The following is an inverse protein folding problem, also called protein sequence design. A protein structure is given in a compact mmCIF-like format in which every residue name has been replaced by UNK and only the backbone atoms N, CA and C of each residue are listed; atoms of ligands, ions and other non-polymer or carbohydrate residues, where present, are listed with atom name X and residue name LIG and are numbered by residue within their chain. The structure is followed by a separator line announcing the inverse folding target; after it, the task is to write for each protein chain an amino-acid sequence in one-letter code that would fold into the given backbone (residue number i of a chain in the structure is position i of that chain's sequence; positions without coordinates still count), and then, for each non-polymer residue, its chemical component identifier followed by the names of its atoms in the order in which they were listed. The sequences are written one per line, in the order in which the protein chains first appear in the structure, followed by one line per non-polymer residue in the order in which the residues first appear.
data_IF_490115324436
#
_entry.id   IF_490115324436
#
_cell.length_a   1.000
_cell.length_b   1.000
_cell.length_c   1.000
_cell.angle_alpha   90.00
_cell.angle_beta   90.00
_cell.angle_gamma   90.00
#
_symmetry.space_group_name_H-M   'P 1'
#
loop_
_entity.id
_entity.type
_entity.pdbx_description
1 polymer ?
#
# COMPACT_ATOMS: atom_id res chain seq x y z
N UNK A 1 -14.90 -27.83 19.61
CA UNK A 1 -14.56 -26.15 18.96
C UNK A 1 -13.29 -25.66 18.94
N UNK A 2 -13.25 -26.05 20.47
CA UNK A 2 -11.64 -25.04 21.06
C UNK A 2 -10.67 -25.15 20.25
N UNK A 3 -10.16 -24.91 18.88
CA UNK A 3 -9.36 -24.97 18.01
C UNK A 3 -9.21 -24.44 16.84
N UNK A 4 -8.46 -22.90 16.79
CA UNK A 4 -8.82 -21.99 16.03
C UNK A 4 -8.13 -22.46 14.83
N UNK A 5 -7.78 -23.69 14.11
CA UNK A 5 -7.50 -24.02 12.69
C UNK A 5 -9.19 -24.47 12.57
N UNK A 6 -10.26 -25.30 13.49
CA UNK A 6 -11.38 -25.96 13.21
C UNK A 6 -12.24 -24.51 12.47
N UNK A 7 -11.89 -23.62 13.26
CA UNK A 7 -12.36 -22.50 13.33
C UNK A 7 -12.51 -21.55 11.89
N UNK A 8 -10.92 -21.59 11.24
CA UNK A 8 -10.62 -21.15 10.28
C UNK A 8 -11.04 -22.12 8.84
N UNK A 9 -11.60 -23.43 9.24
CA UNK A 9 -11.88 -24.01 8.26
C UNK A 9 -13.77 -24.28 8.24
N UNK A 10 -14.02 -23.96 9.39
CA UNK A 10 -15.49 -23.93 9.19
C UNK A 10 -15.70 -22.41 8.24
N UNK A 11 -14.91 -21.40 8.85
CA UNK A 11 -15.49 -20.42 8.20
C UNK A 11 -15.20 -20.15 6.05
N UNK A 12 -14.25 -21.13 5.83
CA UNK A 12 -13.78 -20.81 4.19
C UNK A 12 -15.05 -21.99 3.81
N UNK A 13 -15.73 -22.66 4.50
CA UNK A 13 -16.84 -23.84 4.27
C UNK A 13 -18.18 -23.36 4.40
N UNK A 14 -18.15 -22.76 5.09
CA UNK A 14 -19.81 -21.33 4.88
C UNK A 14 -20.43 -21.19 3.92
N UNK A 15 -19.40 -20.55 2.88
CA UNK A 15 -19.69 -20.33 1.51
C UNK A 15 -19.54 -20.71 0.49
N UNK A 16 -18.62 -22.17 0.40
CA UNK A 16 -17.66 -22.62 -0.57
C UNK A 16 -17.79 -24.56 -0.02
N UNK A 17 -17.91 -25.01 -1.58
CA UNK A 17 -17.92 -26.54 -1.10
C UNK A 17 -16.20 -26.52 -1.27
N UNK A 18 -14.98 -26.78 -0.81
CA UNK A 18 -13.49 -27.04 -0.92
C UNK A 18 -13.01 -28.44 -0.64
N UNK A 19 -12.22 -28.76 -1.00
CA UNK A 19 -11.52 -30.08 -1.10
C UNK A 19 -10.38 -30.02 0.13
N UNK A 20 -9.37 -30.83 0.16
CA UNK A 20 -8.47 -30.35 1.65
C UNK A 20 -7.21 -29.54 0.99
N UNK A 21 -7.10 -30.02 -0.52
CA UNK A 21 -5.91 -29.16 -1.06
C UNK A 21 -6.46 -27.60 -1.17
N UNK A 22 -7.21 -27.25 -1.40
CA UNK A 22 -8.07 -25.58 -1.27
C UNK A 22 -7.85 -25.06 -0.23
N UNK A 23 -8.47 -25.94 0.95
CA UNK A 23 -8.21 -25.66 2.30
C UNK A 23 -6.83 -25.12 2.72
N UNK A 24 -5.85 -26.35 2.02
CA UNK A 24 -4.89 -25.89 2.73
C UNK A 24 -3.73 -24.85 2.06
N UNK A 25 -4.19 -24.82 0.86
CA UNK A 25 -4.06 -23.58 0.35
C UNK A 25 -4.19 -22.30 1.12
N UNK A 26 -5.48 -22.23 0.84
CA UNK A 26 -6.17 -21.04 1.69
C UNK A 26 -5.58 -20.76 2.68
N UNK A 27 -5.10 -21.64 3.90
CA UNK A 27 -5.08 -21.63 5.57
C UNK A 27 -3.51 -21.43 5.64
N UNK A 28 -2.69 -21.76 4.40
CA UNK A 28 -1.45 -22.01 4.34
C UNK A 28 -1.00 -23.27 5.70
N UNK A 29 -1.70 -23.82 5.63
CA UNK A 29 -1.75 -25.27 6.42
C UNK A 29 -1.18 -26.34 5.75
N UNK A 30 -0.66 -27.55 6.37
CA UNK A 30 -0.32 -28.65 5.62
C UNK A 30 -1.37 -29.75 5.70
N UNK A 31 -1.34 -30.19 4.28
CA UNK A 31 -2.84 -31.15 3.79
C UNK A 31 -2.62 -32.13 5.20
N UNK A 32 -2.08 -32.87 5.46
CA UNK A 32 -2.64 -33.60 6.73
C UNK A 32 -3.08 -33.56 7.88
N UNK A 33 -2.53 -32.06 7.94
CA UNK A 33 -3.00 -31.20 9.47
C UNK A 33 -4.84 -31.05 8.92
N UNK A 34 -5.12 -30.14 7.70
CA UNK A 34 -6.05 -30.20 7.48
C UNK A 34 -6.78 -31.17 7.39
N UNK A 35 -6.88 -32.30 6.75
CA UNK A 35 -7.53 -34.00 6.56
C UNK A 35 -7.91 -34.07 7.98
N UNK A 36 -7.06 -33.93 9.05
CA UNK A 36 -7.28 -34.43 10.53
C UNK A 36 -8.31 -33.66 11.58
N UNK A 37 -8.17 -32.09 10.85
CA UNK A 37 -9.30 -31.28 11.43
C UNK A 37 -10.76 -31.24 11.07
N UNK A 38 -10.39 -31.87 9.39
CA UNK A 38 -11.92 -32.02 8.45
C UNK A 38 -12.31 -33.25 9.27
N UNK A 39 -11.77 -34.59 9.16
CA UNK A 39 -12.52 -35.75 10.19
C UNK A 39 -12.55 -35.62 10.97
N UNK A 40 -12.11 -34.72 12.26
CA UNK A 40 -12.72 -34.49 13.92
C UNK A 40 -13.98 -33.80 13.46
N UNK A 41 -14.39 -32.75 12.59
CA UNK A 41 -15.33 -31.68 12.07
C UNK A 41 -16.65 -32.81 11.58
N UNK A 42 -16.37 -33.48 10.79
CA UNK A 42 -17.31 -34.59 10.25
C UNK A 42 -17.88 -35.73 11.08
N UNK A 43 -17.28 -36.28 11.98
CA UNK A 43 -17.40 -37.08 13.22
C UNK A 43 -18.30 -36.23 14.04
N UNK A 44 -18.18 -35.32 13.83
CA UNK A 44 -18.98 -34.09 14.94
C UNK A 44 -20.41 -33.63 14.04
N UNK A 45 -20.09 -33.63 13.06
CA UNK A 45 -21.46 -33.97 12.20
C UNK A 45 -21.67 -31.71 11.58
N UNK A 46 -20.54 -31.43 11.97
CA UNK A 46 -20.07 -30.23 11.54
C UNK A 46 -20.09 -29.66 9.99
N UNK A 47 -19.42 -30.74 9.26
CA UNK A 47 -18.63 -30.93 7.70
C UNK A 47 -19.39 -32.25 7.25
N UNK A 48 -20.05 -32.22 5.42
CA UNK A 48 -20.53 -32.60 5.04
C UNK A 48 -19.26 -33.31 4.00
N UNK A 49 -19.06 -34.38 3.06
CA UNK A 49 -18.05 -34.76 2.31
C UNK A 49 -19.25 -34.80 1.07
N UNK A 50 -18.80 -35.16 -0.38
CA UNK A 50 -18.86 -35.35 -1.33
C UNK A 50 -18.52 -35.47 -2.48
N UNK A 51 -18.20 -36.74 -2.96
CA UNK A 51 -17.02 -37.10 -3.95
C UNK A 51 -17.55 -36.62 -5.48
N UNK A 52 -17.04 -36.06 -5.96
CA UNK A 52 -16.73 -35.98 -7.41
C UNK A 52 -15.43 -36.24 -8.46
N UNK A 53 -15.54 -37.34 -9.01
CA UNK A 53 -14.55 -37.97 -9.66
C UNK A 53 -13.64 -38.09 -8.86
N UNK A 54 -12.09 -37.52 -8.37
CA UNK A 54 -10.84 -38.23 -7.94
C UNK A 54 -10.92 -37.38 -6.90
N UNK A 55 -11.65 -36.40 -6.92
CA UNK A 55 -11.95 -34.99 -6.15
C UNK A 55 -13.04 -35.81 -4.74
N UNK A 56 -12.50 -35.19 -2.97
CA UNK A 56 -13.11 -34.93 -2.62
C UNK A 56 -13.80 -33.65 -1.38
N UNK A 57 -14.83 -33.07 -1.84
CA UNK A 57 -15.36 -31.77 -1.53
C UNK A 57 -16.03 -31.57 -0.10
N UNK A 58 -15.49 -30.93 1.02
CA UNK A 58 -16.10 -30.43 1.93
C UNK A 58 -17.12 -29.81 2.09
N UNK A 59 -18.15 -29.44 2.62
CA UNK A 59 -18.29 -28.05 3.25
C UNK A 59 -19.56 -28.14 4.28
N UNK A 60 -20.13 -26.70 4.66
CA UNK A 60 -20.85 -27.13 5.86
C UNK A 60 -21.86 -27.77 5.95
N UNK A 61 -22.00 -28.40 7.09
CA UNK A 61 -23.40 -29.74 7.21
C UNK A 61 -24.45 -28.59 7.00
N UNK A 62 -25.99 -28.98 6.37
CA UNK A 62 -27.28 -28.24 6.03
C UNK A 62 -27.64 -28.43 7.12
N UNK A 63 -28.57 -26.77 7.52
CA UNK A 63 -29.40 -26.20 8.31
C UNK A 63 -30.31 -27.67 9.18
N UNK A 64 -30.64 -27.97 7.64
CA UNK A 64 -31.75 -29.01 8.23
C UNK A 64 -31.41 -30.42 8.41
N UNK A 65 -29.93 -30.71 8.29
CA UNK A 65 -29.83 -32.13 9.37
C UNK A 65 -28.88 -32.16 10.64
N UNK A 66 -28.55 -30.35 10.92
CA UNK A 66 -27.66 -30.25 12.13
C UNK A 66 -28.25 -28.70 12.66
N UNK A 67 -29.59 -28.24 12.98
CA UNK A 67 -29.95 -26.99 12.84
C UNK A 67 -29.23 -26.38 14.53
N UNK A 68 -29.41 -27.33 15.48
CA UNK A 68 -28.70 -26.34 16.59
C UNK A 68 -27.40 -26.38 16.71
N UNK A 69 -26.46 -27.33 15.76
CA UNK A 69 -24.80 -26.80 15.65
C UNK A 69 -24.93 -25.75 14.74
N UNK A 70 -25.70 -25.79 13.89
CA UNK A 70 -25.82 -24.25 13.07
C UNK A 70 -26.44 -22.95 13.74
N UNK A 71 -26.98 -23.38 14.32
CA UNK A 71 -27.10 -22.00 15.66
C UNK A 71 -25.82 -21.58 16.61
N UNK A 72 -25.34 -22.57 16.97
CA UNK A 72 -24.44 -22.48 17.42
C UNK A 72 -22.74 -22.02 16.94
N UNK A 73 -23.02 -22.45 15.41
CA UNK A 73 -21.66 -22.20 14.57
C UNK A 73 -22.11 -20.46 14.38
N UNK A 74 -23.35 -19.91 14.18
CA UNK A 74 -23.42 -18.65 14.07
C UNK A 74 -23.50 -17.51 15.08
N UNK A 75 -23.69 -18.39 16.64
CA UNK A 75 -23.57 -17.54 17.85
C UNK A 75 -21.75 -17.45 17.67
N UNK A 76 -20.86 -18.22 17.62
CA UNK A 76 -19.40 -18.40 17.22
C UNK A 76 -18.87 -17.53 16.37
N UNK A 77 -20.06 -17.20 14.93
CA UNK A 77 -19.07 -16.59 14.01
C UNK A 77 -18.86 -15.11 13.95
N UNK A 78 -20.52 -14.55 14.73
CA UNK A 78 -19.81 -13.09 15.05
C UNK A 78 -19.23 -12.92 16.37
N UNK A 79 -19.17 -13.46 16.68
CA UNK A 79 -18.01 -13.22 17.86
C UNK A 79 -16.53 -13.55 17.30
N UNK A 80 -15.88 -14.14 16.26
CA UNK A 80 -15.04 -14.73 15.64
C UNK A 80 -14.08 -13.45 15.06
N UNK A 81 -13.34 -12.57 15.98
CA UNK A 81 -12.56 -11.30 15.42
C UNK A 81 -11.31 -11.41 15.34
N UNK A 82 -11.07 -12.89 14.21
CA UNK A 82 -9.28 -13.17 14.30
C UNK A 82 -8.87 -12.56 12.84
N UNK A 83 -8.08 -12.36 12.90
CA UNK A 83 -6.81 -11.61 11.55
C UNK A 83 -6.79 -12.89 10.78
N UNK A 84 -6.30 -14.31 10.62
CA UNK A 84 -6.34 -15.59 10.69
C UNK A 84 -7.64 -15.50 9.07
N UNK A 85 -8.55 -15.97 10.09
CA UNK A 85 -9.97 -15.77 9.84
C UNK A 85 -10.38 -14.96 8.28
N UNK A 86 -9.89 -13.64 8.19
CA UNK A 86 -9.65 -12.31 7.27
C UNK A 86 -9.17 -12.89 6.47
N UNK A 87 -7.81 -13.45 6.41
CA UNK A 87 -6.40 -13.79 5.77
C UNK A 87 -6.92 -14.82 4.77
N UNK A 88 -7.41 -15.86 5.21
CA UNK A 88 -7.75 -17.17 4.65
C UNK A 88 -9.20 -16.51 3.78
N UNK A 89 -10.20 -16.01 4.20
CA UNK A 89 -11.14 -15.68 3.47
C UNK A 89 -10.60 -14.79 1.86
N UNK A 90 -9.59 -13.53 2.28
CA UNK A 90 -8.87 -13.10 1.56
C UNK A 90 -8.17 -13.67 0.29
N UNK A 91 -7.84 -14.78 0.41
CA UNK A 91 -6.95 -16.35 -0.16
C UNK A 91 -7.77 -17.04 -1.22
N UNK A 92 -8.89 -16.96 -0.51
CA UNK A 92 -10.00 -17.84 -0.64
C UNK A 92 -10.53 -17.60 -2.54
N UNK A 93 -10.52 -16.63 -2.89
CA UNK A 93 -11.38 -16.04 -4.50
C UNK A 93 -10.04 -16.85 -4.94
N UNK A 94 -8.30 -16.84 -4.84
CA UNK A 94 -7.11 -16.97 -5.68
C UNK A 94 -7.30 -18.48 -5.89
N UNK A 95 -8.06 -19.66 -4.68
CA UNK A 95 -7.74 -20.57 -4.90
C UNK A 95 -8.58 -21.22 -5.53
N UNK A 96 -9.63 -20.79 -5.44
CA UNK A 96 -11.05 -20.79 -6.33
C UNK A 96 -10.79 -20.70 -7.53
N UNK A 97 -9.81 -19.65 -8.19
CA UNK A 97 -9.89 -18.98 -9.54
C UNK A 97 -8.73 -20.62 -10.28
N UNK A 98 -8.56 -20.94 -9.60
CA UNK A 98 -7.25 -22.22 -10.02
C UNK A 98 -8.12 -23.83 -10.05
N UNK A 99 -9.36 -24.04 -9.81
CA UNK A 99 -10.30 -25.09 -9.59
C UNK A 99 -10.62 -25.43 -10.79
N UNK A 100 -10.80 -24.37 -12.12
CA UNK A 100 -11.29 -24.88 -12.88
C UNK A 100 -10.70 -24.40 -14.58
N UNK A 101 -9.48 -24.51 -14.64
CA UNK A 101 -8.80 -23.92 -15.42
C UNK A 101 -7.96 -24.76 -16.29
N UNK A 102 -7.23 -25.57 -15.37
CA UNK A 102 -5.74 -26.19 -16.25
C UNK A 102 -4.99 -25.48 -16.67
N UNK A 103 -5.40 -24.05 -16.90
CA UNK A 103 -4.75 -22.78 -17.11
C UNK A 103 -3.79 -22.42 -16.29
N UNK A 104 -2.68 -21.70 -16.26
CA UNK A 104 -1.62 -21.38 -15.46
C UNK A 104 -2.21 -20.24 -14.76
N UNK A 105 -1.89 -19.60 -13.73
CA UNK A 105 -2.17 -18.67 -12.85
C UNK A 105 -2.13 -16.94 -13.75
N UNK A 106 -1.36 -16.94 -14.16
CA UNK A 106 -1.49 -15.64 -15.10
C UNK A 106 -2.38 -15.52 -16.38
N UNK A 107 -3.12 -16.84 -16.79
CA UNK A 107 -4.12 -16.87 -17.31
C UNK A 107 -5.04 -16.95 -17.03
N UNK A 108 -5.51 -17.07 -15.62
CA UNK A 108 -6.79 -17.48 -14.99
C UNK A 108 -7.12 -15.94 -14.75
N UNK A 109 -5.79 -15.25 -13.94
CA UNK A 109 -6.36 -13.82 -13.67
C UNK A 109 -5.52 -12.44 -14.77
N UNK A 110 -5.88 -13.12 -15.79
CA UNK A 110 -5.13 -11.83 -16.75
C UNK A 110 -6.39 -10.62 -17.26
N UNK A 111 -6.34 -9.82 -16.97
CA UNK A 111 -6.58 -8.06 -16.69
C UNK A 111 -6.99 -7.81 -15.28
N UNK A 112 -6.69 -8.27 -14.30
CA UNK A 112 -6.98 -8.68 -13.09
C UNK A 112 -5.96 -8.96 -12.02
N UNK A 113 -5.16 -8.67 -12.80
CA UNK A 113 -3.35 -9.21 -11.85
C UNK A 113 -3.29 -8.08 -10.83
N UNK A 114 -3.44 -6.71 -10.97
CA UNK A 114 -3.12 -6.18 -10.14
C UNK A 114 -3.96 -6.12 -9.16
N UNK A 115 -5.14 -6.70 -8.94
CA UNK A 115 -5.56 -6.62 -7.79
C UNK A 115 -5.84 -7.99 -7.23
N UNK A 116 -4.77 -9.10 -7.47
CA UNK A 116 -4.79 -10.22 -6.91
C UNK A 116 -3.12 -10.06 -6.30
N UNK A 117 -2.94 -11.17 -5.38
CA UNK A 117 -1.82 -11.18 -4.67
C UNK A 117 -0.75 -11.82 -5.19
N UNK A 118 0.37 -11.69 -5.48
CA UNK A 118 1.36 -12.68 -6.17
C UNK A 118 2.76 -12.45 -5.57
N UNK A 119 3.30 -13.53 -4.78
CA UNK A 119 5.01 -13.40 -4.06
C UNK A 119 5.39 -12.52 -4.65
N UNK A 120 6.12 -11.54 -4.15
CA UNK A 120 6.87 -10.88 -5.02
C UNK A 120 6.47 -9.67 -5.92
N UNK A 121 5.43 -9.23 -5.74
CA UNK A 121 4.63 -8.62 -6.48
C UNK A 121 3.91 -7.46 -6.02
N UNK A 122 4.67 -6.89 -5.37
CA UNK A 122 4.41 -5.82 -4.07
C UNK A 122 4.55 -4.39 -4.82
N UNK A 123 4.10 -2.75 -4.65
CA UNK A 123 4.43 -1.86 -5.62
C UNK A 123 5.91 -1.14 -4.66
N UNK A 124 6.40 -1.89 -3.38
CA UNK A 124 7.72 -1.11 -3.03
C UNK A 124 8.56 -2.10 -3.77
N UNK A 125 8.57 -3.77 -3.80
CA UNK A 125 9.66 -4.61 -4.68
C UNK A 125 9.90 -3.81 -6.27
N UNK A 126 8.97 -3.07 -6.69
CA UNK A 126 8.54 -2.38 -7.80
C UNK A 126 9.17 -1.10 -8.18
N UNK A 127 9.14 -0.63 -6.84
CA UNK A 127 9.91 1.41 -6.47
C UNK A 127 11.24 0.80 -6.51
N UNK A 128 11.68 -0.74 -5.55
CA UNK A 128 13.16 -0.55 -5.40
C UNK A 128 13.54 -1.13 -6.73
N UNK A 129 12.86 -1.66 -7.66
CA UNK A 129 13.34 -2.17 -8.74
C UNK A 129 13.68 -0.89 -10.04
N UNK A 130 12.93 -0.01 -10.05
CA UNK A 130 12.71 1.55 -10.75
C UNK A 130 13.62 1.72 -10.24
N UNK A 131 13.79 1.85 -9.01
CA UNK A 131 15.07 3.09 -8.58
C UNK A 131 15.99 2.63 -8.63
N UNK A 132 16.38 1.42 -9.34
CA UNK A 132 17.95 1.18 -10.12
C UNK A 132 18.01 2.11 -11.49
N UNK A 133 17.22 2.17 -11.80
CA UNK A 133 17.19 3.25 -13.16
C UNK A 133 17.30 4.82 -13.36
N UNK A 134 17.57 5.16 -11.78
CA UNK A 134 17.74 6.59 -11.17
C UNK A 134 18.83 7.06 -11.18
N UNK A 135 19.29 8.14 -11.09
CA UNK A 135 20.71 8.99 -11.08
C UNK A 135 20.45 9.76 -10.33
N UNK A 136 19.97 10.07 -9.18
CA UNK A 136 19.38 11.22 -8.12
C UNK A 136 20.08 12.53 -7.96
N UNK A 137 21.41 12.13 -7.96
CA UNK A 137 22.80 12.77 -7.22
C UNK A 137 22.82 13.08 -5.97
N UNK A 138 22.27 14.52 -5.40
CA UNK A 138 22.08 14.95 -4.19
C UNK A 138 21.01 15.35 -4.17
N UNK A 139 20.08 14.94 -3.41
CA UNK A 139 18.39 14.97 -2.50
C UNK A 139 18.35 15.71 -2.09
N UNK A 140 17.14 16.58 -1.61
CA UNK A 140 16.34 17.03 -1.18
C UNK A 140 15.56 16.52 -0.93
N UNK A 141 14.43 15.76 0.09
CA UNK A 141 13.12 15.19 0.29
C UNK A 141 12.80 16.09 1.47
N UNK A 142 12.09 17.33 0.59
CA UNK A 142 11.33 18.10 1.81
C UNK A 142 9.45 18.14 2.24
N UNK A 143 9.49 17.86 3.67
CA UNK A 143 8.44 17.57 4.70
C UNK A 143 8.97 15.61 4.66
N UNK A 144 9.84 15.13 4.39
CA UNK A 144 10.06 13.66 4.17
C UNK A 144 9.25 12.95 4.78
N UNK A 145 8.47 13.67 6.50
CA UNK A 145 7.94 12.45 7.06
C UNK A 145 9.02 11.40 7.61
N UNK A 146 8.88 10.40 8.45
CA UNK A 146 9.59 9.61 8.77
C UNK A 146 10.77 8.64 7.86
N UNK A 147 11.41 9.20 6.38
CA UNK A 147 12.21 9.20 5.61
C UNK A 147 11.87 7.57 4.22
N UNK A 148 10.65 7.37 4.62
CA UNK A 148 10.69 6.44 3.77
C UNK A 148 11.40 6.47 1.90
N UNK A 149 11.01 7.17 1.81
CA UNK A 149 11.85 8.06 0.16
C UNK A 149 13.65 8.11 0.67
N UNK A 150 14.11 8.69 1.33
CA UNK A 150 15.42 8.58 1.81
C UNK A 150 15.75 7.06 2.00
N UNK A 151 15.24 6.41 2.80
CA UNK A 151 15.53 4.83 2.20
C UNK A 151 15.72 4.05 1.18
N UNK A 152 14.54 4.57 0.66
CA UNK A 152 14.19 4.10 -0.90
C UNK A 152 15.44 4.21 -1.88
N UNK A 153 15.97 5.40 -2.20
CA UNK A 153 16.81 6.79 -2.15
C UNK A 153 18.37 6.40 -2.11
N UNK A 154 18.45 5.46 -1.04
CA UNK A 154 19.88 5.55 -0.54
C UNK A 154 20.41 4.76 -1.60
N UNK A 155 20.42 3.62 -1.73
CA UNK A 155 21.61 2.66 -2.77
C UNK A 155 21.52 3.74 -4.17
N UNK A 156 21.05 4.52 -4.53
CA UNK A 156 21.10 5.28 -5.52
C UNK A 156 21.87 6.84 -5.49
N UNK A 157 21.91 7.32 -4.60
CA UNK A 157 21.78 8.61 -4.33
C UNK A 157 23.33 9.15 -3.79
N UNK A 158 23.99 9.69 -4.59
CA UNK A 158 25.26 10.18 -3.86
C UNK A 158 25.02 10.62 -2.04
N UNK A 159 24.25 11.93 -1.78
CA UNK A 159 23.54 12.03 -0.61
C UNK A 159 22.35 12.45 -0.79
N UNK A 160 21.42 12.51 0.85
CA UNK A 160 20.33 12.45 0.65
C UNK A 160 20.07 13.77 2.29
N UNK A 161 19.26 14.45 2.01
CA UNK A 161 19.05 15.50 3.11
C UNK A 161 17.04 15.27 3.61
N UNK A 162 17.04 14.83 4.25
CA UNK A 162 15.61 14.78 4.88
C UNK A 162 15.36 15.80 5.93
N UNK A 163 13.96 16.86 5.28
CA UNK A 163 14.08 18.12 6.56
C UNK A 163 12.39 17.66 6.59
N UNK A 164 11.70 17.99 7.57
CA UNK A 164 10.59 17.92 8.41
C UNK A 164 10.46 18.85 9.50
N UNK A 165 9.18 19.74 9.56
CA UNK A 165 8.94 20.50 10.74
C UNK A 165 9.12 20.25 11.84
N UNK A 166 8.77 18.64 12.15
CA UNK A 166 8.48 17.60 13.28
C UNK A 166 9.45 17.42 13.52
N UNK A 167 9.88 17.39 15.21
CA UNK A 167 11.09 17.11 15.71
C UNK A 167 10.94 15.46 16.38
N UNK A 168 9.65 14.94 16.33
CA UNK A 168 9.66 13.46 16.50
C UNK A 168 9.28 12.61 15.65
N UNK A 169 9.06 13.33 14.32
CA UNK A 169 9.28 12.73 13.02
C UNK A 169 10.89 12.49 12.62
N UNK A 170 11.73 13.35 12.89
CA UNK A 170 12.82 13.75 12.39
C UNK A 170 13.62 12.87 13.26
N UNK A 171 13.04 12.71 14.82
CA UNK A 171 13.81 11.46 15.15
C UNK A 171 13.67 10.15 14.73
N UNK A 172 12.62 9.29 14.37
CA UNK A 172 11.93 8.56 13.79
C UNK A 172 12.48 8.11 12.89
N UNK A 173 13.03 9.36 11.56
CA UNK A 173 13.75 8.86 10.21
C UNK A 173 14.86 8.86 10.21
N UNK A 174 15.42 9.71 11.51
CA UNK A 174 17.14 8.79 12.03
C UNK A 174 17.21 7.38 12.42
N UNK A 175 16.32 7.28 13.27
CA UNK A 175 16.71 5.89 13.98
C UNK A 175 16.10 4.58 12.52
N UNK A 176 15.20 5.00 11.39
CA UNK A 176 15.27 4.15 10.26
C UNK A 176 15.93 4.13 9.46
N UNK A 177 16.78 5.46 9.29
CA UNK A 177 18.35 5.00 8.25
C UNK A 177 19.42 5.05 8.82
N UNK A 178 19.17 4.16 9.94
CA UNK A 178 20.85 3.61 10.94
C UNK A 178 22.02 2.64 10.30
N UNK A 179 22.68 3.34 10.03
CA UNK A 179 23.86 2.90 9.40
C UNK A 179 23.95 3.31 7.81
N UNK A 180 23.00 4.24 7.84
CA UNK A 180 23.42 5.07 5.75
C UNK A 180 23.48 6.89 6.44
N UNK A 181 25.30 6.36 6.28
CA UNK A 181 26.11 7.73 6.82
C UNK A 181 25.73 8.92 5.71
N UNK A 182 25.22 8.37 4.39
CA UNK A 182 24.83 9.81 3.60
C UNK A 182 23.37 9.69 3.26
N UNK A 183 22.55 9.73 4.86
CA UNK A 183 21.03 10.09 4.81
C UNK A 183 21.09 10.87 6.18
N UNK A 184 20.68 12.08 6.06
CA UNK A 184 20.44 13.22 6.97
C UNK A 184 19.36 13.86 7.05
N UNK A 185 18.94 13.69 8.29
CA UNK A 185 17.64 14.41 8.79
C UNK A 185 17.99 15.70 9.18
N UNK A 186 16.94 16.51 9.42
CA UNK A 186 17.15 17.91 9.38
C UNK A 186 15.95 18.31 10.07
N UNK A 187 15.39 19.18 11.27
CA UNK A 187 14.64 20.04 11.43
C UNK A 187 14.23 21.23 10.72
N UNK A 188 13.59 21.65 10.04
CA UNK A 188 13.09 22.87 9.44
C UNK A 188 12.03 23.05 8.87
N UNK A 189 12.00 24.19 8.27
CA UNK A 189 10.29 24.55 7.75
C UNK A 189 10.24 24.56 6.09
N UNK A 190 9.35 23.98 5.28
CA UNK A 190 9.44 23.91 3.71
C UNK A 190 9.41 25.74 3.43
N UNK A 191 9.33 26.68 4.00
CA UNK A 191 9.04 27.89 3.69
C UNK A 191 10.58 28.59 4.15
N UNK A 192 11.58 28.27 4.58
CA UNK A 192 12.94 28.44 5.28
C UNK A 192 13.33 27.87 5.15
N UNK A 193 14.18 27.03 3.81
CA UNK A 193 15.38 25.65 4.02
C UNK A 193 16.38 26.47 4.50
N UNK A 194 17.09 25.46 5.06
CA UNK A 194 18.10 26.27 5.66
C UNK A 194 19.36 25.50 5.29
N UNK A 195 19.42 25.43 3.25
CA UNK A 195 20.36 25.10 2.62
C UNK A 195 20.92 26.44 1.70
N UNK A 196 21.84 26.06 0.91
CA UNK A 196 22.39 27.02 0.04
C UNK A 196 21.51 26.73 -0.99
N UNK A 197 22.03 28.31 -2.23
CA UNK A 197 21.19 27.80 -3.39
C UNK A 197 21.81 27.09 -3.88
N UNK A 198 21.02 26.09 -5.35
CA UNK A 198 22.00 25.45 -5.89
C UNK A 198 22.64 24.13 -5.28
N UNK A 199 21.74 23.80 -3.75
CA UNK A 199 22.94 22.54 -3.34
C UNK A 199 22.52 20.99 -3.40
N UNK A 200 21.26 21.17 -4.72
CA UNK A 200 20.74 19.84 -5.07
C UNK A 200 20.18 19.57 -6.21
N UNK A 201 20.63 18.55 -6.40
CA UNK A 201 20.40 17.76 -8.30
C UNK A 201 18.77 17.09 -8.34
N UNK A 202 18.14 16.70 -6.96
CA UNK A 202 16.81 16.58 -7.04
C UNK A 202 16.57 17.26 -5.70
N UNK A 203 14.90 17.44 -6.21
CA UNK A 203 14.48 18.28 -4.63
C UNK A 203 13.07 17.07 -5.13
N UNK A 204 12.55 16.66 -3.74
CA UNK A 204 11.46 16.18 -3.98
C UNK A 204 10.23 16.68 -2.73
N UNK A 205 9.01 16.84 -3.08
CA UNK A 205 7.81 17.70 -2.53
C UNK A 205 6.65 16.62 -2.50
N UNK A 206 6.79 15.81 -1.29
CA UNK A 206 5.84 14.25 -2.16
C UNK A 206 4.68 14.44 -0.81
N UNK A 207 3.51 14.67 -1.15
CA UNK A 207 2.24 15.15 -0.50
C UNK A 207 2.45 15.88 0.67
N UNK A 208 3.20 17.06 0.52
CA UNK A 208 4.00 18.26 1.14
C UNK A 208 2.95 19.28 1.07
N UNK A 209 2.52 19.93 -0.04
CA UNK A 209 1.86 21.29 -0.70
C UNK A 209 0.61 21.44 0.08
N UNK A 210 -0.13 20.19 0.79
CA UNK A 210 -1.47 20.49 1.02
C UNK A 210 -1.32 20.60 2.75
N UNK A 211 -0.49 20.26 3.13
CA UNK A 211 -0.05 21.44 4.72
C UNK A 211 0.53 22.68 4.53
N UNK A 212 1.30 23.02 3.70
CA UNK A 212 1.77 24.52 3.26
C UNK A 212 0.29 25.57 3.43
N UNK A 213 0.38 26.46 4.20
CA UNK A 213 -0.13 27.99 3.87
C UNK A 213 0.20 28.77 2.72
N UNK A 214 1.52 28.33 2.30
CA UNK A 214 2.26 29.31 1.44
C UNK A 214 2.55 28.32 0.41
N UNK A 215 1.93 27.40 -0.23
CA UNK A 215 2.42 26.61 -1.12
C UNK A 215 3.40 27.45 -2.43
N UNK A 216 3.66 28.44 -2.70
CA UNK A 216 4.45 29.25 -4.08
C UNK A 216 5.22 29.64 -3.01
N UNK A 217 5.73 29.87 -1.57
CA UNK A 217 6.56 30.31 -0.66
C UNK A 217 7.65 28.61 -0.79
N UNK A 218 7.02 27.46 -0.55
CA UNK A 218 7.45 26.31 -0.56
C UNK A 218 8.18 25.88 -2.10
N UNK A 219 7.22 26.14 -2.73
CA UNK A 219 8.15 25.85 -4.19
C UNK A 219 9.16 26.59 -4.60
N UNK A 220 9.19 28.09 -4.28
CA UNK A 220 10.10 28.96 -4.17
C UNK A 220 11.39 28.56 -3.58
N UNK A 221 11.43 28.24 -2.36
CA UNK A 221 12.22 27.49 -1.81
C UNK A 221 13.01 26.42 -2.29
N UNK A 222 12.10 25.11 -2.65
CA UNK A 222 12.08 24.37 -3.82
C UNK A 222 13.57 24.95 -4.69
N UNK A 223 12.83 25.39 -5.77
CA UNK A 223 13.62 26.22 -6.96
C UNK A 223 14.98 27.08 -6.51
N UNK A 224 14.54 27.24 -5.68
CA UNK A 224 16.52 28.48 -4.58
C UNK A 224 17.14 27.16 -4.61
N UNK A 225 16.79 26.30 -4.15
CA UNK A 225 18.15 24.96 -3.99
C UNK A 225 18.37 24.10 -4.59
N UNK A 226 17.61 23.96 -5.41
CA UNK A 226 17.97 23.38 -6.75
C UNK A 226 18.95 23.84 -7.98
N UNK A 227 19.75 22.89 -8.00
CA UNK A 227 21.00 23.32 -8.92
C UNK A 227 20.48 23.44 -10.39
N UNK A 228 21.61 24.23 -11.26
CA UNK A 228 21.37 24.14 -12.50
C UNK A 228 20.90 22.44 -13.04
N UNK A 229 20.03 22.61 -14.49
CA UNK A 229 20.54 20.71 -14.82
C UNK A 229 19.17 19.58 -13.87
N UNK A 230 19.65 20.47 -12.43
CA UNK A 230 18.46 19.60 -11.33
C UNK A 230 16.98 19.71 -11.81
N UNK A 231 16.52 18.66 -11.02
CA UNK A 231 14.86 18.29 -11.13
C UNK A 231 14.18 18.43 -9.62
N UNK A 232 13.00 19.05 -9.96
CA UNK A 232 11.73 19.11 -9.00
C UNK A 232 11.15 18.21 -9.33
N UNK A 233 10.78 17.45 -8.29
CA UNK A 233 9.08 16.04 -8.58
C UNK A 233 8.29 16.92 -7.28
N UNK A 234 7.12 16.89 -7.59
CA UNK A 234 5.77 16.98 -6.88
C UNK A 234 4.79 15.54 -6.76
N UNK A 235 4.46 15.59 -5.44
CA UNK A 235 3.27 14.88 -5.54
C UNK A 235 2.09 15.57 -4.98
N UNK A 236 1.14 15.58 -5.20
CA UNK A 236 -0.13 16.44 -4.37
C UNK A 236 -1.17 15.89 -4.94
N UNK A 237 -2.10 15.95 -3.88
CA UNK A 237 -3.62 15.81 -4.01
C UNK A 237 -3.97 16.70 -4.96
N UNK A 238 -5.15 16.40 -6.02
CA UNK A 238 -6.27 17.15 -6.69
C UNK A 238 -7.06 17.64 -6.23
N UNK A 239 -7.51 18.81 -6.90
CA UNK A 239 -8.91 19.65 -5.47
C UNK A 239 -9.68 18.93 -5.58
N UNK A 240 -10.25 18.97 -4.35
CA UNK A 240 -11.39 18.00 -3.97
C UNK A 240 -12.26 18.98 -3.16
N UNK A 241 -13.60 18.34 -2.90
CA UNK A 241 -14.44 19.24 -1.97
C UNK A 241 -14.51 18.17 -0.34
N UNK A 242 -13.69 17.33 -0.25
CA UNK A 242 -13.90 17.14 1.16
C UNK A 242 -13.02 17.41 2.34
N UNK A 243 -13.15 18.51 2.19
CA UNK A 243 -12.44 19.30 3.86
C UNK A 243 -12.21 18.04 4.98
N UNK A 244 -13.33 17.70 5.82
CA UNK A 244 -13.51 17.47 7.13
C UNK A 244 -12.60 15.65 6.78
N UNK A 245 -12.89 14.88 5.70
CA UNK A 245 -11.73 13.45 5.44
C UNK A 245 -10.26 14.49 6.03
N UNK A 246 -9.87 15.52 5.00
CA UNK A 246 -8.56 15.54 5.10
C UNK A 246 -8.04 16.34 6.44
N UNK A 247 -9.08 17.12 6.80
CA UNK A 247 -8.55 18.05 8.39
C UNK A 247 -7.98 17.09 9.53
N UNK A 248 -8.61 15.98 9.31
CA UNK A 248 -7.82 15.00 10.53
C UNK A 248 -7.11 14.58 10.05
N UNK A 249 -6.01 14.88 9.17
CA UNK A 249 -4.58 14.29 8.77
C UNK A 249 -3.59 15.61 8.80
N UNK A 250 -4.53 16.80 9.51
CA UNK A 250 -3.78 18.16 9.15
C UNK A 250 -3.72 19.13 7.87
N UNK A 251 -4.20 18.60 6.70
CA UNK A 251 -4.42 19.26 6.06
C UNK A 251 -5.13 20.55 5.97
N UNK A 252 -4.07 21.82 5.73
CA UNK A 252 -4.68 23.21 5.41
C UNK A 252 -5.51 23.71 4.12
N UNK A 253 -4.98 22.84 3.41
CA UNK A 253 -5.78 23.25 2.10
C UNK A 253 -6.30 21.54 1.11
N UNK A 254 -7.30 22.03 -0.25
CA UNK A 254 -7.86 20.85 -0.44
C UNK A 254 -7.23 20.56 -2.34
N UNK A 255 -6.16 20.90 -2.40
CA UNK A 255 -5.53 20.53 -3.25
C UNK A 255 -5.80 21.37 -4.39
N UNK A 256 -5.01 21.10 -5.77
CA UNK A 256 -4.30 21.73 -6.04
C UNK A 256 -5.26 21.57 -7.73
N UNK A 257 -5.57 22.37 -9.04
CA UNK A 257 -5.46 22.03 -9.97
C UNK A 257 -4.14 21.95 -11.31
N UNK A 258 -3.71 20.87 -12.22
CA UNK A 258 -2.59 20.75 -12.54
C UNK A 258 -2.26 21.98 -13.59
N UNK A 259 -3.35 22.72 -13.68
CA UNK A 259 -2.83 24.35 -14.41
C UNK A 259 -2.48 25.49 -13.31
N UNK A 260 -3.27 24.88 -12.45
CA UNK A 260 -3.02 26.47 -11.48
C UNK A 260 -1.43 25.55 -10.36
N UNK A 261 -0.94 24.55 -10.41
CA UNK A 261 0.46 23.79 -9.91
C UNK A 261 1.20 24.41 -10.52
N UNK A 262 1.14 24.23 -12.00
CA UNK A 262 2.09 24.41 -12.89
C UNK A 262 2.59 25.91 -12.99
N UNK A 263 1.33 26.55 -13.01
CA UNK A 263 1.44 28.03 -13.27
C UNK A 263 2.54 28.47 -11.81
N UNK A 264 2.11 28.13 -10.42
CA UNK A 264 3.14 27.80 -8.97
C UNK A 264 4.66 27.33 -9.52
N UNK A 265 4.47 26.49 -10.41
CA UNK A 265 6.39 26.11 -10.92
C UNK A 265 6.44 27.45 -11.32
N UNK A 266 6.40 27.39 -12.40
CA UNK A 266 6.92 28.20 -13.97
C UNK A 266 6.94 29.75 -13.39
N UNK A 267 6.41 30.22 -12.26
CA UNK A 267 6.47 31.54 -11.63
C UNK A 267 7.72 31.54 -10.70
N UNK A 268 8.45 30.17 -10.61
CA UNK A 268 9.99 30.33 -9.86
C UNK A 268 10.57 29.87 -10.70
N UNK A 269 11.18 30.18 -11.76
CA UNK A 269 11.69 30.14 -12.93
C UNK A 269 12.30 28.84 -13.04
N UNK A 270 11.61 27.30 -12.67
CA UNK A 270 11.31 26.70 -12.91
C UNK A 270 10.60 26.25 -14.58
N UNK A 271 11.27 24.86 -15.48
CA UNK A 271 10.65 24.47 -16.54
C UNK A 271 9.40 23.47 -16.36
N UNK A 272 8.23 23.36 -15.94
CA UNK A 272 7.26 22.10 -16.13
C UNK A 272 7.51 21.58 -17.36
N UNK A 273 8.18 20.21 -17.06
CA UNK A 273 7.94 19.35 -18.20
C UNK A 273 6.75 18.48 -18.05
N UNK A 274 6.41 18.13 -17.41
CA UNK A 274 5.04 16.79 -16.89
C UNK A 274 4.00 17.68 -15.55
N UNK A 275 2.89 17.65 -15.83
CA UNK A 275 1.99 17.68 -14.88
C UNK A 275 0.66 17.21 -15.17
N UNK A 276 0.45 15.96 -14.23
CA UNK A 276 -1.00 15.65 -14.89
C UNK A 276 -1.34 14.44 -13.92
N UNK A 277 -2.47 14.25 -13.84
CA UNK A 277 -3.72 13.21 -12.47
C UNK A 277 -2.68 11.85 -12.78
N UNK A 278 -1.79 11.36 -12.38
CA UNK A 278 -1.33 10.12 -12.19
C UNK A 278 -1.50 9.00 -11.70
N UNK A 279 -2.48 9.47 -10.70
CA UNK A 279 -3.18 8.00 -9.88
C UNK A 279 -4.34 8.25 -9.26
N UNK A 280 -4.99 7.58 -8.82
CA UNK A 280 -6.65 7.47 -8.38
C UNK A 280 -6.30 6.71 -6.83
N UNK A 281 -6.63 7.06 -5.75
CA UNK A 281 -6.84 5.91 -4.31
C UNK A 281 -8.08 5.42 -4.71
N UNK A 282 -7.86 3.83 -4.15
CA UNK A 282 -8.80 3.01 -4.39
C UNK A 282 -10.21 3.19 -3.36
N UNK A 283 -9.94 3.74 -1.99
CA UNK A 283 -10.45 3.57 -0.98
C UNK A 283 -10.86 5.27 -1.33
N UNK A 284 -12.72 4.99 -1.02
CA UNK A 284 -13.10 6.47 -0.79
C UNK A 284 -12.98 7.54 -0.02
N UNK A 285 -12.69 9.08 -0.65
CA UNK A 285 -13.58 9.05 -1.79
C UNK A 285 -12.65 9.52 -3.08
N UNK A 286 -11.97 8.22 -3.28
CA UNK A 286 -10.94 8.51 -4.13
C UNK A 286 -10.47 9.29 -4.72
N UNK A 287 -9.23 9.79 -3.98
CA UNK A 287 -8.38 11.06 -3.83
C UNK A 287 -7.62 11.00 -5.13
N UNK A 288 -7.38 12.09 -5.95
CA UNK A 288 -6.69 11.90 -7.10
C UNK A 288 -5.62 12.23 -6.50
N UNK A 289 -4.49 12.31 -7.54
CA UNK A 289 -3.09 12.49 -7.08
C UNK A 289 -2.27 13.34 -8.85
N UNK A 290 -2.09 14.53 -7.89
CA UNK A 290 -1.55 14.98 -9.46
C UNK A 290 0.05 14.64 -9.28
N UNK A 291 1.51 14.48 -10.25
CA UNK A 291 2.26 14.63 -10.45
C UNK A 291 2.76 15.53 -11.48
N UNK A 292 3.99 16.35 -10.90
CA UNK A 292 4.43 16.88 -11.29
C UNK A 292 6.36 17.10 -11.45
N UNK A 293 7.03 17.40 -12.94
CA UNK A 293 8.49 17.59 -12.85
C UNK A 293 8.50 18.35 -13.90
N UNK A 294 9.51 19.29 -13.19
CA UNK A 294 10.34 20.51 -13.77
C UNK A 294 11.87 20.67 -13.45
N UNK A 295 12.15 21.26 -14.61
CA UNK A 295 13.75 21.03 -14.82
C UNK A 295 14.28 22.61 -14.20
N UNK A 296 15.24 23.26 -13.48
CA UNK A 296 15.82 23.91 -13.75
C UNK A 296 17.32 24.42 -14.95
N UNK A 297 16.98 25.49 -15.99
CA UNK A 297 17.65 26.00 -16.50
C UNK A 297 19.09 26.09 -16.22
#
# INVERSE_FOLDING_TARGET
MADATRLRLLALLEGEELTVAELAQATRLAQPRVSTHLARLREAGLVADRRDGVSVYYRLAAVADQPELHRLWQLFRTELDDALISEDAERLPDVLLQRGSGRSWPDAVAGDMERRYSPGRSWEATARALVQLLAPGRVLDIASGDGVMGELLAGRAERIDCIDVSEKVVAAGRERVTGLEHVHFHRGDMHALPFAEQSFDTVLLLHALTYSHQPKLALSEAGRVLAKGGKLLVATLYQHRYREPVRAYGHVNTGFAPQQLRAMVDETGLATRFCDITSVERRTPHFKIITLLADKS
#
